data_IF_566854424340
#
_entry.id   IF_566854424340
#
_cell.length_a   1.000
_cell.length_b   1.000
_cell.length_c   1.000
_cell.angle_alpha   90.00
_cell.angle_beta   90.00
_cell.angle_gamma   90.00
#
_symmetry.space_group_name_H-M   'P 1'
#
loop_
_entity.id
_entity.type
_entity.pdbx_description
1 polymer ?
#
# COMPACT_ATOMS: atom_id res chain seq x y z
N UNK A 1 15.40 -13.11 -0.90
CA UNK A 1 14.10 -12.45 -1.74
C UNK A 1 14.20 -11.32 -1.32
N UNK A 2 13.38 -10.06 -1.87
CA UNK A 2 13.44 -8.65 -1.33
C UNK A 2 11.97 -8.96 -0.04
N UNK A 3 12.51 -8.37 0.80
CA UNK A 3 11.46 -8.22 1.94
C UNK A 3 10.25 -6.97 1.36
N UNK A 4 9.57 -6.72 2.26
CA UNK A 4 8.09 -5.32 1.70
C UNK A 4 9.33 -3.94 1.92
N UNK A 5 10.17 -4.01 2.91
CA UNK A 5 10.30 -2.45 2.60
C UNK A 5 11.70 -2.69 1.59
N UNK A 6 12.23 -3.61 0.92
CA UNK A 6 13.05 -3.23 -0.22
C UNK A 6 12.10 -3.04 -1.71
N UNK A 7 11.07 -3.80 -1.15
CA UNK A 7 10.35 -3.65 -2.76
C UNK A 7 9.51 -1.95 -2.25
N UNK A 8 9.09 -1.56 -1.05
CA UNK A 8 8.49 -0.51 -0.95
C UNK A 8 9.13 0.76 -1.23
N UNK A 9 10.40 0.96 -0.86
CA UNK A 9 11.83 1.91 -1.09
C UNK A 9 12.09 1.77 -2.46
N UNK A 10 11.97 0.77 -3.13
CA UNK A 10 12.33 1.09 -4.85
C UNK A 10 11.07 1.57 -5.69
N UNK A 11 9.85 1.19 -4.96
CA UNK A 11 8.57 1.59 -5.78
C UNK A 11 8.60 3.10 -5.87
N UNK A 12 9.23 3.57 -4.37
CA UNK A 12 8.65 5.32 -4.12
C UNK A 12 9.63 6.20 -4.35
N UNK A 13 8.90 7.44 -5.00
CA UNK A 13 9.62 8.12 -6.06
C UNK A 13 9.07 9.54 -5.16
N UNK A 14 9.94 10.80 -4.81
CA UNK A 14 9.38 11.83 -5.01
C UNK A 14 8.34 12.66 -6.24
N UNK A 15 7.45 12.80 -6.37
CA UNK A 15 6.20 13.41 -6.89
C UNK A 15 6.24 14.57 -6.68
N UNK A 16 6.13 15.78 -7.40
CA UNK A 16 5.96 16.98 -6.99
C UNK A 16 6.21 17.38 -5.75
N UNK A 17 5.02 17.11 -4.17
CA UNK A 17 5.22 17.59 -3.20
C UNK A 17 5.39 16.27 -1.95
N UNK A 18 5.43 14.97 -2.52
CA UNK A 18 5.09 13.88 -1.71
C UNK A 18 6.11 12.65 -2.28
N UNK A 19 6.18 11.95 -1.65
CA UNK A 19 6.59 10.79 -1.91
C UNK A 19 5.05 9.58 -2.43
N UNK A 20 5.28 9.15 -3.98
CA UNK A 20 4.13 8.33 -4.54
C UNK A 20 4.71 6.57 -4.24
N UNK A 21 4.35 6.23 -3.82
CA UNK A 21 4.42 4.58 -4.57
C UNK A 21 3.61 3.79 -5.73
N UNK A 22 4.42 3.22 -6.41
CA UNK A 22 4.30 2.18 -7.44
C UNK A 22 2.71 1.64 -6.85
N UNK A 23 1.82 1.25 -7.79
CA UNK A 23 1.09 -0.18 -7.55
C UNK A 23 1.62 -1.45 -7.08
N UNK A 24 1.10 -2.18 -6.03
CA UNK A 24 1.71 -3.37 -5.89
C UNK A 24 1.40 -4.52 -6.30
N UNK A 25 1.46 -5.69 -7.08
CA UNK A 25 1.26 -6.69 -7.79
C UNK A 25 2.07 -7.66 -7.06
N UNK A 26 0.93 -8.74 -6.38
CA UNK A 26 1.37 -9.66 -5.33
C UNK A 26 1.32 -11.26 -6.48
N UNK A 27 1.70 -11.78 -5.83
CA UNK A 27 2.11 -13.34 -6.89
C UNK A 27 0.88 -14.44 -7.10
N UNK A 28 -0.05 -14.20 -6.98
CA UNK A 28 -1.71 -14.27 -7.01
C UNK A 28 -2.27 -13.74 -8.01
N UNK A 29 -1.79 -12.15 -8.02
CA UNK A 29 -2.30 -11.30 -9.22
C UNK A 29 -3.50 -10.29 -8.38
N UNK A 30 -3.24 -10.54 -7.10
CA UNK A 30 -3.55 -9.22 -6.39
C UNK A 30 -3.00 -8.41 -6.34
N UNK A 31 -3.52 -7.04 -6.34
CA UNK A 31 -2.87 -5.68 -6.61
C UNK A 31 -3.62 -4.98 -5.76
N UNK A 32 -2.50 -3.95 -5.42
CA UNK A 32 -3.46 -2.92 -4.19
C UNK A 32 -1.96 -1.53 -4.59
N UNK A 33 -2.78 0.07 -4.32
CA UNK A 33 -2.45 1.06 -4.01
C UNK A 33 -1.58 1.00 -2.12
N UNK A 34 -0.18 1.49 -1.97
CA UNK A 34 -0.09 1.30 -0.46
C UNK A 34 0.88 2.79 -0.57
N UNK A 35 0.59 3.80 0.10
CA UNK A 35 0.85 4.54 0.07
C UNK A 35 0.91 5.20 1.77
N UNK A 36 2.36 5.79 2.00
CA UNK A 36 2.61 6.54 3.05
C UNK A 36 3.23 8.20 2.57
N UNK A 37 2.66 9.39 2.99
CA UNK A 37 3.58 10.81 2.76
C UNK A 37 2.58 11.70 3.64
N UNK A 38 3.01 12.37 3.00
CA UNK A 38 2.27 13.42 4.00
C UNK A 38 1.05 13.94 4.43
N UNK A 39 0.58 13.07 2.90
CA UNK A 39 -1.11 13.71 2.97
C UNK A 39 -2.17 12.42 2.80
N UNK A 40 -1.26 10.95 2.92
CA UNK A 40 -2.17 9.98 3.20
C UNK A 40 -2.88 9.47 4.39
N UNK A 41 -3.40 9.09 4.34
CA UNK A 41 -3.93 8.57 6.10
C UNK A 41 -3.23 7.50 6.55
N UNK A 42 -1.53 7.80 6.87
CA UNK A 42 -0.96 6.66 7.30
C UNK A 42 -0.10 7.36 8.57
N UNK A 43 0.51 6.45 9.56
CA UNK A 43 1.70 6.97 10.62
C UNK A 43 2.72 6.67 10.18
N UNK A 44 3.75 8.26 10.43
CA UNK A 44 3.28 9.34 10.83
C UNK A 44 2.91 10.26 9.29
N UNK A 45 2.01 10.84 9.44
CA UNK A 45 1.78 11.68 8.23
C UNK A 45 2.82 12.64 7.75
N UNK A 46 3.57 12.23 7.50
CA UNK A 46 5.10 13.29 6.81
C UNK A 46 5.81 12.13 5.86
N UNK A 47 6.68 13.15 5.25
CA UNK A 47 7.20 13.02 3.68
C UNK A 47 8.87 12.16 4.73
N UNK A 48 8.68 10.82 4.77
CA UNK A 48 9.90 9.89 4.81
C UNK A 48 10.20 8.95 3.99
N UNK A 49 11.64 8.97 3.39
CA UNK A 49 11.84 8.22 2.40
C UNK A 49 12.41 6.39 2.55
N UNK A 50 12.52 6.30 3.85
CA UNK A 50 12.55 4.75 4.24
C UNK A 50 11.10 4.68 5.02
N UNK A 51 10.58 3.38 4.37
CA UNK A 51 9.03 2.78 4.21
C UNK A 51 9.02 2.31 5.63
N UNK A 52 10.33 1.64 6.46
CA UNK A 52 10.53 1.35 7.80
C UNK A 52 10.51 2.16 8.83
N UNK A 53 10.15 3.34 8.83
CA UNK A 53 9.57 4.31 9.74
C UNK A 53 8.05 4.68 9.81
N UNK A 54 7.01 3.70 9.33
CA UNK A 54 6.15 4.21 9.20
C UNK A 54 5.65 3.31 9.87
N UNK A 55 4.46 3.26 10.73
CA UNK A 55 3.78 2.35 11.60
C UNK A 55 2.07 1.65 10.83
N UNK A 56 1.50 2.30 9.94
CA UNK A 56 0.36 2.18 9.51
C UNK A 56 0.72 3.02 8.03
N UNK A 57 -0.08 2.40 7.15
CA UNK A 57 -0.66 2.92 5.59
C UNK A 57 -1.76 3.01 5.12
N UNK A 58 -1.89 3.96 4.36
CA UNK A 58 -3.34 4.59 3.31
C UNK A 58 -3.00 3.32 2.48
N UNK A 59 -3.77 2.90 2.45
CA UNK A 59 -4.43 1.32 1.17
C UNK A 59 -5.51 1.87 0.59
N UNK A 60 -5.61 1.40 -1.27
CA UNK A 60 -6.44 1.97 -1.41
C UNK A 60 -6.91 0.78 -3.18
N UNK A 61 -7.90 0.86 -3.58
CA UNK A 61 -8.40 0.56 -5.04
C UNK A 61 -7.54 -1.33 -4.97
N UNK A 62 -8.22 -2.03 -4.24
CA UNK A 62 -7.54 -3.63 -4.25
C UNK A 62 -8.24 -3.64 -5.79
N UNK A 63 -7.66 -5.02 -6.48
CA UNK A 63 -8.38 -5.72 -7.31
C UNK A 63 -9.31 -6.38 -7.20
N UNK A 64 -9.43 -7.42 -5.82
CA UNK A 64 -10.51 -7.94 -5.73
C UNK A 64 -11.03 -7.48 -4.38
N UNK A 65 -11.61 -8.05 -3.93
CA UNK A 65 -12.40 -7.61 -2.20
C UNK A 65 -11.07 -8.92 -1.32
N UNK A 66 -10.46 -7.92 -0.26
CA UNK A 66 -9.81 -8.99 0.88
C UNK A 66 -10.57 -8.55 1.79
N UNK A 67 -10.93 -9.54 2.99
CA UNK A 67 -11.57 -9.39 4.28
C UNK A 67 -10.95 -8.79 5.25
N UNK A 68 -9.69 -8.69 5.14
CA UNK A 68 -8.52 -8.86 6.14
C UNK A 68 -8.75 -7.44 6.38
N UNK A 69 -8.66 -6.40 5.08
CA UNK A 69 -8.72 -4.92 5.47
C UNK A 69 -10.36 -4.15 5.35
N UNK A 70 -11.33 -5.02 5.10
CA UNK A 70 -12.50 -4.28 5.10
C UNK A 70 -12.86 -3.36 6.28
N UNK A 71 -12.45 -3.66 7.20
CA UNK A 71 -12.50 -2.62 8.46
C UNK A 71 -12.15 -1.43 8.35
N UNK A 72 -10.97 -1.43 7.83
CA UNK A 72 -10.73 -0.10 7.74
C UNK A 72 -10.91 0.90 6.44
N UNK A 73 -11.76 0.65 5.23
CA UNK A 73 -12.26 0.83 4.30
C UNK A 73 -12.96 1.97 4.83
N UNK A 74 -13.17 2.96 3.65
CA UNK A 74 -13.91 4.41 4.19
C UNK A 74 -15.41 4.92 3.65
N UNK A 75 -15.27 3.81 2.76
CA UNK A 75 -16.79 3.14 1.89
C UNK A 75 -16.51 1.60 2.12
N UNK A 76 -17.82 1.32 3.11
CA UNK A 76 -17.83 -0.12 2.93
C UNK A 76 -18.76 -0.93 2.24
N UNK A 77 -19.58 -0.27 1.42
CA UNK A 77 -20.21 -0.09 0.31
C UNK A 77 -19.23 -0.18 -1.10
N UNK A 78 -18.43 0.43 -1.29
CA UNK A 78 -17.64 0.28 -2.00
C UNK A 78 -16.53 0.15 -1.85
N UNK A 79 -16.17 -1.28 -1.66
CA UNK A 79 -14.16 -1.56 -0.90
C UNK A 79 -13.61 -1.61 -2.09
N UNK A 80 -13.86 -1.90 -3.68
CA UNK A 80 -13.01 -1.82 -4.45
C UNK A 80 -12.59 -0.48 -4.91
N UNK A 81 -13.21 0.67 -4.77
CA UNK A 81 -13.34 1.93 -5.02
C UNK A 81 -13.28 3.17 -3.86
N UNK A 82 -12.33 2.33 -2.98
CA UNK A 82 -12.29 3.20 -1.28
C UNK A 82 -10.97 3.01 -0.71
N UNK A 83 -10.24 4.56 0.04
CA UNK A 83 -9.31 4.09 0.18
C UNK A 83 -9.25 3.20 2.00
N UNK A 84 -8.32 2.71 2.36
CA UNK A 84 -8.86 2.16 3.76
C UNK A 84 -7.78 2.95 4.59
N UNK A 85 -7.99 3.55 5.57
CA UNK A 85 -7.23 4.98 6.09
C UNK A 85 -6.60 4.42 7.32
N UNK A 86 -4.98 4.59 7.36
CA UNK A 86 -4.45 3.91 9.16
C UNK A 86 -4.23 2.70 8.87
N UNK A 87 -4.14 1.52 7.81
CA UNK A 87 -3.74 0.53 7.93
C UNK A 87 -2.73 -0.26 8.44
N UNK A 88 -2.70 -0.45 9.59
CA UNK A 88 -1.32 -1.77 10.60
C UNK A 88 -0.44 -1.88 9.53
N UNK A 89 0.56 -2.11 9.62
CA UNK A 89 1.91 -2.62 8.82
C UNK A 89 1.93 -3.96 9.05
N UNK A 90 1.74 -4.55 10.06
CA UNK A 90 1.39 -5.96 10.48
C UNK A 90 0.23 -6.45 9.66
N UNK A 91 -0.66 -5.53 9.51
CA UNK A 91 -1.98 -6.17 8.82
C UNK A 91 -1.49 -6.21 7.08
N UNK A 92 -0.78 -4.87 6.90
CA UNK A 92 -0.44 -4.76 5.30
C UNK A 92 0.65 -5.97 5.21
N UNK A 93 1.32 -6.41 5.54
CA UNK A 93 2.43 -6.96 5.71
C UNK A 93 2.02 -8.45 5.59
N UNK A 94 1.13 -8.57 6.17
CA UNK A 94 0.21 -9.81 6.49
C UNK A 94 -0.69 -10.29 4.99
N UNK A 95 -1.47 -9.27 4.82
CA UNK A 95 -1.79 -9.06 3.20
C UNK A 95 -1.05 -9.66 2.03
N UNK A 96 -0.26 -8.92 2.27
CA UNK A 96 1.17 -9.23 1.17
C UNK A 96 1.22 -10.63 1.65
N UNK A 97 1.66 -11.39 2.32
CA UNK A 97 2.13 -12.68 2.71
C UNK A 97 1.12 -13.80 2.06
N UNK A 98 -0.40 -13.47 2.53
CA UNK A 98 -1.44 -14.28 2.18
C UNK A 98 -1.75 -14.36 0.82
N UNK A 99 -1.52 -13.22 0.00
CA UNK A 99 -1.52 -13.00 -1.20
C UNK A 99 -0.37 -13.66 -2.38
N UNK A 100 1.00 -14.09 -1.73
CA UNK A 100 2.20 -14.88 -2.01
C UNK A 100 3.27 -14.04 -2.47
N UNK A 101 2.87 -12.76 -1.79
CA UNK A 101 3.92 -12.01 -1.63
C UNK A 101 4.11 -10.86 -2.99
N UNK A 102 5.21 -9.78 -2.58
CA UNK A 102 5.27 -8.80 -4.04
C UNK A 102 5.82 -9.40 -4.96
N UNK A 103 5.54 -9.48 -6.06
CA UNK A 103 6.00 -10.04 -7.34
C UNK A 103 6.89 -9.06 -8.38
N UNK A 104 5.69 -7.36 -8.70
CA UNK A 104 6.01 -6.30 -9.20
C UNK A 104 5.14 -5.62 -8.60
N UNK A 105 6.37 -3.94 -9.43
CA UNK A 105 5.43 -2.82 -9.16
C UNK A 105 4.70 -2.71 -10.41
N UNK A 106 3.46 -1.85 -10.41
CA UNK A 106 3.01 -1.61 -11.99
C UNK A 106 3.54 -0.61 -12.30
N UNK A 107 3.65 -0.44 -14.02
CA UNK A 107 4.74 0.52 -14.42
C UNK A 107 3.56 1.81 -14.46
N UNK A 108 3.79 3.08 -14.67
CA UNK A 108 2.90 3.98 -14.68
C UNK A 108 2.14 3.80 -16.19
N UNK A 109 1.21 4.10 -16.17
CA UNK A 109 1.07 4.09 -17.69
C UNK A 109 1.45 5.63 -18.42
N UNK A 110 1.78 5.33 -19.46
CA UNK A 110 2.92 6.51 -20.25
C UNK A 110 1.79 7.68 -20.69
#
# INVERSE_FOLDING_TARGET
MKTFNDWMNEGRKWEGFRFFNRRVVCADGYSISIQANNVAYCHPRKDIEDVARYDSFELGFPSEIDKSILEYAEDEDNPLDTVYSYVPRDVVERLIEDHGGIKELAIKAA
#
